data_IF_282303119790
#
_entry.id   IF_282303119790
#
_cell.length_a   1.000
_cell.length_b   1.000
_cell.length_c   1.000
_cell.angle_alpha   90.00
_cell.angle_beta   90.00
_cell.angle_gamma   90.00
#
_symmetry.space_group_name_H-M   'P 1'
#
loop_
_entity.id
_entity.type
_entity.pdbx_description
1 polymer ?
#
# COMPACT_ATOMS: atom_id res chain seq x y z
N UNK A 1 16.75 -5.38 -26.21
CA UNK A 1 16.27 -4.73 -25.43
C UNK A 1 14.36 -4.44 -25.09
N UNK A 2 13.92 -5.49 -23.72
CA UNK A 2 12.48 -5.66 -24.55
C UNK A 2 11.66 -4.13 -23.72
N UNK A 3 11.30 -3.92 -24.67
CA UNK A 3 10.08 -2.41 -24.58
C UNK A 3 9.52 -3.00 -23.27
N UNK A 4 9.50 -1.70 -22.44
CA UNK A 4 8.53 -2.06 -21.47
C UNK A 4 7.26 -1.49 -21.57
N UNK A 5 5.77 -2.62 -21.46
CA UNK A 5 4.85 -2.41 -22.50
C UNK A 5 3.95 -1.47 -21.00
N UNK A 6 4.55 -1.81 -19.77
CA UNK A 6 3.27 -0.92 -19.15
C UNK A 6 3.71 0.00 -18.32
N UNK A 7 4.56 0.70 -18.59
CA UNK A 7 4.91 2.17 -18.15
C UNK A 7 5.20 2.05 -16.55
N UNK A 8 5.68 0.89 -15.46
CA UNK A 8 5.63 0.88 -14.54
C UNK A 8 6.14 2.41 -13.57
N UNK A 9 7.33 2.90 -13.97
CA UNK A 9 8.01 3.83 -13.66
C UNK A 9 6.88 5.03 -13.30
N UNK A 10 6.62 5.52 -15.26
CA UNK A 10 5.68 6.40 -15.10
C UNK A 10 4.57 6.99 -14.33
N UNK A 11 3.45 5.65 -14.29
CA UNK A 11 2.30 5.55 -13.64
C UNK A 11 2.73 5.35 -11.87
N UNK A 12 4.06 4.84 -11.87
CA UNK A 12 4.25 5.42 -10.40
C UNK A 12 4.14 7.02 -9.76
N UNK A 13 5.24 7.43 -10.80
CA UNK A 13 5.44 8.88 -10.45
C UNK A 13 4.73 9.24 -11.04
N UNK A 14 3.82 9.35 -11.42
CA UNK A 14 2.42 9.91 -11.70
C UNK A 14 1.57 10.06 -10.66
N UNK A 15 1.35 8.80 -10.16
CA UNK A 15 0.45 8.37 -8.80
C UNK A 15 0.88 9.52 -7.38
N UNK A 16 2.38 9.55 -7.46
CA UNK A 16 3.26 10.03 -6.54
C UNK A 16 2.71 11.49 -6.29
N UNK A 17 3.05 12.09 -7.66
CA UNK A 17 2.46 13.56 -8.23
C UNK A 17 1.31 14.13 -7.58
N UNK A 18 0.03 13.38 -8.24
CA UNK A 18 -1.12 12.87 -7.82
C UNK A 18 -1.70 13.24 -5.83
N UNK A 19 -0.53 12.73 -5.36
CA UNK A 19 -0.59 12.12 -4.08
C UNK A 19 -0.13 13.42 -3.36
N UNK A 20 0.87 13.79 -4.15
CA UNK A 20 2.19 15.15 -3.49
C UNK A 20 0.86 16.25 -3.16
N UNK A 21 0.34 16.42 -4.21
CA UNK A 21 -0.74 17.85 -4.48
C UNK A 21 -2.17 17.31 -3.50
N UNK A 22 -2.59 16.21 -2.92
CA UNK A 22 -3.66 15.65 -2.66
C UNK A 22 -3.44 15.87 -1.09
N UNK A 23 -2.67 14.94 -0.53
CA UNK A 23 -1.87 14.61 0.78
C UNK A 23 -3.19 13.55 0.57
N UNK A 24 -3.89 12.87 0.23
CA UNK A 24 -4.52 11.55 0.41
C UNK A 24 -4.83 10.64 -0.68
N UNK A 25 -5.27 9.16 -0.52
CA UNK A 25 -5.70 8.66 -1.18
C UNK A 25 -6.99 7.95 -1.43
N UNK A 26 -7.85 8.50 -2.50
CA UNK A 26 -9.13 8.46 -2.72
C UNK A 26 -9.70 6.72 -1.86
N UNK A 27 -11.03 7.60 -1.00
CA UNK A 27 -11.49 6.07 -0.75
C UNK A 27 -10.66 5.56 0.55
N UNK A 28 -9.52 6.15 1.13
CA UNK A 28 -9.27 5.98 2.62
C UNK A 28 -9.23 7.04 3.25
N UNK A 29 -9.37 7.18 4.70
CA UNK A 29 -8.88 8.49 5.51
C UNK A 29 -7.61 8.86 5.63
N UNK A 30 -7.59 9.78 6.21
CA UNK A 30 -6.21 10.83 6.28
C UNK A 30 -5.11 9.77 6.73
N UNK A 31 -5.48 9.23 7.99
CA UNK A 31 -4.43 8.29 8.97
C UNK A 31 -3.79 6.89 8.01
N UNK A 32 -5.03 6.45 7.35
CA UNK A 32 -4.38 4.98 6.48
C UNK A 32 -3.65 5.83 5.38
N UNK A 33 -4.49 6.91 4.32
CA UNK A 33 -3.87 7.51 3.58
C UNK A 33 -2.54 8.06 3.96
N UNK A 34 -2.17 8.47 4.72
CA UNK A 34 -0.57 8.48 5.21
C UNK A 34 0.54 7.54 5.67
N UNK A 35 -0.31 6.25 6.32
CA UNK A 35 0.59 5.20 6.79
C UNK A 35 0.88 4.48 5.10
N UNK A 36 0.00 4.46 4.08
CA UNK A 36 0.06 3.90 2.94
C UNK A 36 1.46 4.80 1.69
N UNK A 37 1.39 6.18 2.09
CA UNK A 37 2.24 7.01 1.30
C UNK A 37 3.54 6.67 1.92
N UNK A 38 3.42 6.84 3.61
CA UNK A 38 5.07 6.64 3.87
C UNK A 38 5.54 5.98 3.72
N UNK A 39 4.96 4.23 3.88
CA UNK A 39 5.56 2.99 3.67
C UNK A 39 5.92 3.04 2.54
N UNK A 40 5.03 3.47 1.44
CA UNK A 40 5.69 3.37 0.15
C UNK A 40 7.15 4.39 -0.24
N UNK A 41 6.41 5.19 0.30
CA UNK A 41 8.31 6.59 0.32
C UNK A 41 9.41 5.50 1.12
N UNK A 42 9.26 4.96 2.07
CA UNK A 42 9.98 3.94 2.47
C UNK A 42 10.58 2.69 1.81
N UNK A 43 9.87 2.20 1.39
CA UNK A 43 10.32 0.81 0.47
C UNK A 43 10.97 1.35 -0.71
N UNK A 44 10.35 2.69 -1.42
CA UNK A 44 10.86 3.19 -2.47
C UNK A 44 12.69 3.68 -2.67
N UNK A 45 13.10 4.06 -1.21
CA UNK A 45 14.49 4.19 -0.92
C UNK A 45 15.29 3.02 -0.06
N UNK A 46 14.84 1.68 0.31
CA UNK A 46 15.02 0.84 0.58
C UNK A 46 14.61 0.99 2.40
N UNK A 47 14.63 2.05 3.54
CA UNK A 47 14.47 2.25 4.21
C UNK A 47 13.52 0.63 5.41
N UNK A 48 12.48 0.40 4.51
CA UNK A 48 11.56 -0.39 4.67
C UNK A 48 12.11 -2.53 4.43
N UNK A 49 13.47 -2.81 4.49
CA UNK A 49 13.81 -4.08 3.95
C UNK A 49 14.47 -4.82 5.05
N UNK A 50 14.52 -6.15 5.15
CA UNK A 50 14.48 -6.55 6.28
C UNK A 50 16.54 -6.49 5.69
N UNK A 51 17.18 -6.93 6.84
CA UNK A 51 18.87 -6.95 7.48
C UNK A 51 19.18 -7.81 6.37
N UNK A 52 18.48 -8.98 6.10
CA UNK A 52 18.77 -10.15 5.11
C UNK A 52 17.98 -10.04 3.79
N UNK A 53 17.49 -9.18 3.50
CA UNK A 53 17.50 -8.73 2.35
C UNK A 53 18.11 -7.26 1.07
N UNK A 54 18.67 -7.80 0.53
CA UNK A 54 19.79 -7.01 -1.05
C UNK A 54 19.23 -5.62 -0.27
N UNK A 55 20.41 -4.55 -0.25
CA UNK A 55 20.01 -3.28 0.43
C UNK A 55 19.70 -2.49 -0.92
N UNK A 56 18.40 -1.92 -0.47
CA UNK A 56 17.95 -0.82 -1.76
C UNK A 56 16.58 -1.01 -2.42
N UNK A 57 16.51 0.30 -2.61
CA UNK A 57 14.58 0.43 -3.19
C UNK A 57 14.04 -0.68 -4.01
N UNK A 58 12.60 -0.63 -3.77
CA UNK A 58 11.95 -1.53 -3.98
C UNK A 58 11.70 -0.89 -5.72
N UNK A 59 11.98 -2.13 -6.75
CA UNK A 59 11.80 -1.97 -8.37
C UNK A 59 9.72 -1.45 -8.47
N UNK A 60 9.64 -0.56 -9.47
CA UNK A 60 8.63 0.19 -9.24
C UNK A 60 7.62 -0.91 -9.83
N UNK A 61 7.81 -2.07 -10.43
CA UNK A 61 6.22 -2.76 -10.39
C UNK A 61 6.19 -3.50 -8.81
N UNK A 62 7.12 -3.94 -8.41
CA UNK A 62 7.00 -4.00 -6.86
C UNK A 62 6.31 -3.12 -5.90
N UNK A 63 6.11 -1.95 -6.43
CA UNK A 63 5.85 -0.74 -5.41
C UNK A 63 4.73 -1.07 -5.76
N UNK A 64 4.07 -0.46 -7.42
CA UNK A 64 2.80 -0.54 -7.71
C UNK A 64 1.59 -1.85 -7.42
N UNK A 65 2.21 -2.75 -6.96
CA UNK A 65 1.41 -4.21 -6.41
C UNK A 65 1.66 -3.93 -5.08
N UNK A 66 2.36 -3.79 -4.03
CA UNK A 66 1.94 -3.85 -2.60
C UNK A 66 1.44 -2.06 -2.96
N UNK A 67 1.24 -0.74 -3.42
CA UNK A 67 0.60 -0.02 -3.09
C UNK A 67 -0.78 -0.95 -3.10
N UNK A 68 -1.10 -1.33 -4.19
CA UNK A 68 -3.04 -1.68 -4.76
C UNK A 68 -3.41 -2.85 -3.41
N UNK A 69 -2.62 -3.33 -3.45
CA UNK A 69 -2.66 -4.47 -1.99
C UNK A 69 -3.12 -4.07 -0.88
N UNK A 70 -2.03 -2.88 -0.31
CA UNK A 70 -2.28 -2.09 1.10
C UNK A 70 -3.38 -1.40 1.27
N UNK A 71 -3.45 -0.86 -0.08
CA UNK A 71 -5.02 0.20 -0.37
C UNK A 71 -5.76 -0.69 -0.08
N UNK A 72 -6.08 -1.82 -0.94
CA UNK A 72 -7.42 -2.81 -0.80
C UNK A 72 -7.54 -3.10 0.68
N UNK A 73 -6.60 -3.45 1.44
CA UNK A 73 -6.77 -4.15 2.18
C UNK A 73 -7.41 -3.21 3.75
N UNK A 74 -7.20 -2.04 3.46
CA UNK A 74 -7.12 -0.84 4.29
C UNK A 74 -8.76 0.18 4.18
N UNK A 75 -9.19 -0.34 2.72
CA UNK A 75 -10.34 -0.16 2.48
C UNK A 75 -11.42 -1.43 3.13
N UNK A 76 -10.90 -2.46 3.24
CA UNK A 76 -11.56 -3.52 3.82
C UNK A 76 -12.22 -3.44 5.06
N UNK A 77 -10.84 -2.73 5.80
CA UNK A 77 -10.76 -2.08 7.25
C UNK A 77 -11.56 -1.59 7.87
N UNK A 78 -11.79 0.02 7.15
CA UNK A 78 -12.51 0.95 7.15
C UNK A 78 -14.30 0.32 7.04
N UNK A 79 -14.44 -0.67 5.97
CA UNK A 79 -15.72 -0.78 5.78
C UNK A 79 -16.29 -1.64 6.86
N UNK A 80 -15.44 -1.82 7.71
CA UNK A 80 -15.17 -2.88 9.56
C UNK A 80 -14.96 -1.46 10.36
N UNK A 81 -15.24 -0.33 10.43
CA UNK A 81 -15.28 0.74 11.04
C UNK A 81 -13.99 0.56 11.80
N UNK A 82 -13.13 0.07 10.76
CA UNK A 82 -11.67 0.06 11.69
C UNK A 82 -10.91 1.53 11.14
N UNK A 83 -10.63 2.02 11.60
CA UNK A 83 -10.08 3.53 10.88
C UNK A 83 -8.78 3.83 11.24
N UNK A 84 -8.38 2.68 12.67
CA UNK A 84 -6.85 2.96 13.09
C UNK A 84 -6.50 1.94 13.18
N UNK A 85 -5.63 0.96 12.32
CA UNK A 85 -4.97 0.10 11.88
C UNK A 85 -3.95 -0.43 12.94
N UNK A 86 -3.93 0.23 13.90
CA UNK A 86 -2.71 0.28 15.13
C UNK A 86 -3.74 -0.37 16.33
N UNK A 87 -4.60 -0.20 16.16
CA UNK A 87 -5.89 -0.51 17.00
C UNK A 87 -6.97 -2.32 16.93
N UNK A 88 -5.87 -2.50 15.57
CA UNK A 88 -6.58 -3.84 15.30
C UNK A 88 -6.37 -5.09 16.12
N UNK A 89 -7.96 -5.84 16.31
CA UNK A 89 -7.40 -7.29 17.34
C UNK A 89 -6.73 -8.26 16.18
N UNK A 90 -6.07 -9.37 16.57
CA UNK A 90 -5.66 -10.16 16.07
C UNK A 90 -6.96 -10.76 15.82
N UNK A 91 -8.39 -11.30 16.52
CA UNK A 91 -9.55 -11.20 15.62
C UNK A 91 -10.12 -10.95 14.49
N UNK A 92 -9.83 -9.84 14.71
CA UNK A 92 -10.75 -8.92 13.81
C UNK A 92 -9.43 -8.72 11.90
N UNK A 93 -8.15 -9.01 12.87
CA UNK A 93 -7.75 -9.52 11.25
C UNK A 93 -7.83 -10.97 10.82
N UNK A 94 -7.91 -11.61 11.56
CA UNK A 94 -8.10 -12.94 11.11
C UNK A 94 -9.82 -13.20 10.66
N UNK A 95 -10.64 -12.77 11.04
CA UNK A 95 -12.15 -12.42 10.67
C UNK A 95 -11.39 -11.78 9.34
N UNK A 96 -11.17 -10.96 8.85
CA UNK A 96 -11.07 -10.05 7.43
C UNK A 96 -10.47 -11.39 6.48
N UNK A 97 -9.35 -11.96 6.97
CA UNK A 97 -8.52 -12.68 5.92
C UNK A 97 -9.80 -14.18 6.17
N UNK A 98 -10.50 -14.56 6.91
CA UNK A 98 -11.53 -15.33 6.83
C UNK A 98 -12.66 -15.15 5.51
N UNK A 99 -13.00 -13.72 5.71
CA UNK A 99 -14.31 -13.57 5.16
C UNK A 99 -13.30 -13.64 3.15
N UNK A 100 -12.40 -12.43 3.51
CA UNK A 100 -12.11 -12.70 2.12
C UNK A 100 -12.00 -14.15 1.32
N UNK A 101 -11.48 -15.16 2.34
CA UNK A 101 -11.50 -16.17 1.16
C UNK A 101 -12.68 -16.85 1.33
N UNK A 102 -13.69 -16.69 2.08
CA UNK A 102 -14.90 -17.47 1.64
C UNK A 102 -15.62 -16.30 0.51
N UNK A 103 -15.89 -15.38 0.42
CA UNK A 103 -15.78 -14.32 -0.71
C UNK A 103 -17.16 -13.47 -0.27
N UNK A 104 -17.00 -12.86 1.00
CA UNK A 104 -17.64 -12.18 1.80
C UNK A 104 -17.63 -10.66 2.46
#
# INVERSE_FOLDING_TARGET
MRKEIYNHQENFINWMEKIDETQRIEGLNKEHSFLVISLIKDFKIGINVSIASKKGGRGYHRLNSLKQKIIFILKLLEKREIDDVTKITEKEIHQLFNDMREGV
#
